data_IF_251833538903
#
_entry.id   IF_251833538903
#
_cell.length_a   1.000
_cell.length_b   1.000
_cell.length_c   1.000
_cell.angle_alpha   90.00
_cell.angle_beta   90.00
_cell.angle_gamma   90.00
#
_symmetry.space_group_name_H-M   'P 1'
#
loop_
_entity.id
_entity.type
_entity.pdbx_description
1 polymer ?
#
# COMPACT_ATOMS: atom_id res chain seq x y z
N UNK A 1 15.14 -22.92 -6.03
CA UNK A 1 13.96 -23.26 -5.63
C UNK A 1 12.68 -23.19 -6.10
N UNK A 2 12.51 -23.10 -7.38
CA UNK A 2 11.65 -23.75 -8.58
C UNK A 2 11.97 -24.78 -9.51
N UNK A 3 13.31 -25.65 -9.18
CA UNK A 3 13.51 -26.91 -10.14
C UNK A 3 13.81 -26.09 -11.15
N UNK A 4 13.22 -24.70 -11.96
CA UNK A 4 13.22 -24.50 -13.39
C UNK A 4 12.19 -24.37 -14.15
N UNK A 5 11.22 -25.40 -13.59
CA UNK A 5 9.76 -26.13 -13.88
C UNK A 5 8.64 -24.58 -14.14
N UNK A 6 8.60 -23.64 -13.38
CA UNK A 6 7.74 -22.92 -13.16
C UNK A 6 8.04 -21.91 -13.36
N UNK A 7 7.48 -20.68 -14.25
CA UNK A 7 7.36 -19.00 -14.26
C UNK A 7 7.14 -18.75 -13.01
N UNK A 8 7.92 -17.14 -12.48
CA UNK A 8 7.82 -16.44 -11.20
C UNK A 8 6.55 -15.37 -11.72
N UNK A 9 5.25 -15.08 -11.51
CA UNK A 9 5.15 -13.75 -11.71
C UNK A 9 4.52 -12.90 -10.73
N UNK A 10 5.12 -11.52 -10.67
CA UNK A 10 4.64 -10.86 -9.51
C UNK A 10 4.26 -9.24 -10.10
N UNK A 11 3.74 -8.87 -9.56
CA UNK A 11 2.70 -7.83 -9.48
C UNK A 11 2.74 -6.70 -8.25
N UNK A 12 2.20 -5.38 -8.65
CA UNK A 12 2.44 -4.52 -7.33
C UNK A 12 1.18 -4.68 -6.76
N UNK A 13 0.90 -4.55 -5.85
CA UNK A 13 -0.74 -4.10 -5.51
C UNK A 13 -1.37 -3.42 -5.64
N UNK A 14 -2.34 -3.50 -5.36
CA UNK A 14 -3.36 -1.70 -5.36
C UNK A 14 -2.71 -0.96 -4.24
N UNK A 15 -2.82 0.56 -4.32
CA UNK A 15 -2.18 0.97 -3.05
C UNK A 15 -0.71 1.27 -3.23
N UNK A 16 0.10 0.91 -4.14
CA UNK A 16 1.58 0.73 -4.46
C UNK A 16 2.00 1.05 -5.71
N UNK A 17 3.39 1.23 -5.74
CA UNK A 17 4.06 2.07 -7.02
C UNK A 17 3.26 2.36 -7.97
N UNK A 18 2.76 1.58 -8.61
CA UNK A 18 1.66 2.13 -9.87
C UNK A 18 0.62 1.78 -10.09
N UNK A 19 0.27 0.61 -9.51
CA UNK A 19 -0.88 -0.53 -9.50
C UNK A 19 -1.90 0.37 -8.85
N UNK A 20 -2.94 1.73 -9.36
CA UNK A 20 -3.50 2.54 -8.61
C UNK A 20 -3.13 3.14 -7.38
N UNK A 21 -2.60 3.83 -7.44
CA UNK A 21 -1.34 4.79 -6.19
C UNK A 21 -2.37 5.46 -5.40
N UNK A 22 -2.30 4.80 -4.19
CA UNK A 22 -2.66 5.88 -3.07
C UNK A 22 -2.11 7.34 -2.86
N UNK A 23 -2.58 7.86 -3.18
CA UNK A 23 -1.98 9.75 -2.73
C UNK A 23 -2.90 10.35 -2.09
N UNK A 24 -2.69 10.74 -0.49
CA UNK A 24 -3.37 11.55 -0.27
C UNK A 24 -3.30 12.98 -0.33
N UNK A 25 -1.87 13.77 -0.66
CA UNK A 25 -0.87 14.56 -0.95
C UNK A 25 -1.15 15.28 -2.75
N UNK A 26 -1.59 16.34 -3.09
CA UNK A 26 -1.59 16.57 -4.15
C UNK A 26 -0.24 16.61 -5.18
N UNK A 27 1.09 15.86 -5.01
CA UNK A 27 2.02 15.82 -5.74
C UNK A 27 3.38 15.49 -4.22
N UNK A 28 4.68 15.55 -4.77
CA UNK A 28 5.18 15.40 -4.70
C UNK A 28 6.13 16.03 -3.50
N UNK A 29 6.15 17.32 -3.81
CA UNK A 29 6.28 18.41 -2.81
C UNK A 29 5.40 18.47 -1.78
N UNK A 30 4.29 18.37 -2.01
CA UNK A 30 3.31 18.46 -0.72
C UNK A 30 3.76 17.04 0.24
N UNK A 31 4.06 15.86 -0.56
CA UNK A 31 4.11 14.42 0.40
C UNK A 31 5.47 15.13 1.41
N UNK A 32 6.74 15.42 0.40
CA UNK A 32 7.61 15.51 1.03
C UNK A 32 7.55 16.65 2.45
N UNK A 33 6.66 17.64 2.04
CA UNK A 33 6.47 18.47 3.04
C UNK A 33 5.53 18.11 4.70
N UNK A 34 4.92 17.15 4.41
CA UNK A 34 4.28 16.94 5.39
C UNK A 34 5.04 15.34 5.96
N UNK A 35 6.03 14.80 5.12
CA UNK A 35 6.76 13.86 6.22
C UNK A 35 8.57 14.46 6.92
N UNK A 36 8.56 15.76 5.96
CA UNK A 36 9.94 15.99 6.55
C UNK A 36 9.78 16.38 8.19
N UNK A 37 11.00 16.45 8.75
CA UNK A 37 11.10 16.48 10.42
C UNK A 37 9.80 15.33 11.20
N UNK A 38 9.88 14.32 10.78
CA UNK A 38 9.36 13.43 11.25
C UNK A 38 10.32 12.79 12.06
N UNK A 39 9.83 13.30 13.16
CA UNK A 39 10.77 11.95 14.57
C UNK A 39 10.54 11.19 15.15
N UNK A 40 11.50 10.16 15.96
CA UNK A 40 10.87 8.83 16.54
C UNK A 40 10.21 9.23 17.55
N UNK A 41 8.60 8.87 18.23
CA UNK A 41 8.15 9.29 19.33
C UNK A 41 8.52 9.29 20.66
N UNK A 42 9.69 9.22 20.57
CA UNK A 42 10.93 8.77 22.09
C UNK A 42 11.57 9.98 21.94
N UNK A 43 11.68 10.71 20.66
CA UNK A 43 12.84 11.87 20.85
C UNK A 43 12.34 13.12 21.63
N UNK A 44 11.28 13.65 22.20
CA UNK A 44 10.85 14.34 23.27
C UNK A 44 9.89 14.33 24.01
N UNK A 45 9.69 15.01 25.31
CA UNK A 45 8.36 14.57 25.43
C UNK A 45 7.24 14.92 24.95
N UNK A 46 7.08 16.54 24.05
CA UNK A 46 6.46 16.85 22.61
C UNK A 46 6.18 15.91 21.61
N UNK A 47 7.24 15.30 21.01
CA UNK A 47 7.23 14.70 19.92
C UNK A 47 5.95 14.29 20.05
N UNK A 48 5.21 12.80 20.73
CA UNK A 48 4.20 11.87 20.54
C UNK A 48 2.91 13.03 20.24
N UNK A 49 2.78 13.99 20.57
CA UNK A 49 1.35 14.96 21.09
C UNK A 49 1.81 15.97 18.86
N UNK A 50 2.84 16.14 18.96
CA UNK A 50 3.15 16.31 17.44
C UNK A 50 3.11 15.71 16.60
N UNK A 51 3.24 13.92 16.52
CA UNK A 51 2.78 12.98 15.84
C UNK A 51 1.22 12.99 15.57
N UNK A 52 1.11 12.26 16.68
CA UNK A 52 -0.34 13.09 16.70
C UNK A 52 -1.48 14.05 15.98
N UNK A 53 -1.10 14.90 15.95
CA UNK A 53 -1.38 15.88 15.26
C UNK A 53 -1.63 16.20 13.74
N UNK A 54 0.31 15.45 13.40
CA UNK A 54 0.08 14.95 12.16
C UNK A 54 -0.39 13.79 11.65
N UNK A 55 -0.34 12.84 12.32
CA UNK A 55 -1.43 11.51 11.59
C UNK A 55 -3.38 12.07 11.77
N UNK A 56 -3.73 12.92 12.83
CA UNK A 56 -5.01 13.36 12.38
C UNK A 56 -4.90 14.36 11.22
N UNK A 57 -3.74 15.48 10.91
CA UNK A 57 -4.08 15.48 9.35
C UNK A 57 -4.00 15.19 8.10
N UNK A 58 -3.01 13.90 8.29
CA UNK A 58 -2.88 13.11 7.23
C UNK A 58 -4.45 12.40 7.27
N UNK A 59 -4.97 12.14 7.80
CA UNK A 59 -5.80 11.13 7.94
C UNK A 59 -7.45 12.13 7.25
N UNK A 60 -7.58 12.89 7.40
CA UNK A 60 -8.35 14.35 6.83
C UNK A 60 -7.49 14.28 5.83
N UNK A 61 -6.31 14.52 5.05
CA UNK A 61 -6.02 14.80 3.53
C UNK A 61 -6.45 13.23 2.81
N UNK A 62 -6.24 12.08 3.65
CA UNK A 62 -6.60 10.75 2.69
C UNK A 62 -7.90 10.75 2.72
N UNK A 63 -8.41 11.45 3.65
CA UNK A 63 -10.08 11.43 3.56
C UNK A 63 -10.81 11.76 2.62
N UNK A 64 -10.34 13.38 2.05
CA UNK A 64 -10.41 14.21 1.35
C UNK A 64 -10.00 13.78 -0.07
N UNK A 65 -8.84 13.30 0.00
CA UNK A 65 -7.91 12.96 -1.48
C UNK A 65 -8.22 11.35 -2.51
N UNK A 66 -8.37 10.40 -1.44
CA UNK A 66 -7.78 9.34 -1.78
C UNK A 66 -9.33 8.13 -1.23
N UNK A 67 -10.12 8.70 -0.74
CA UNK A 67 -11.15 7.75 0.33
C UNK A 67 -12.03 6.88 -0.30
N UNK A 68 -12.33 7.47 -1.83
CA UNK A 68 -12.87 5.63 -2.60
C UNK A 68 -11.63 5.13 -3.45
N UNK A 69 -10.62 5.05 -2.96
CA UNK A 69 -8.97 4.25 -3.51
C UNK A 69 -9.09 3.61 -2.05
N UNK A 70 -8.96 4.16 -1.04
CA UNK A 70 -8.48 3.58 0.27
C UNK A 70 -10.12 2.78 0.56
N UNK A 71 -10.98 2.59 0.24
CA UNK A 71 -11.83 1.91 0.59
C UNK A 71 -11.64 0.37 0.16
N UNK A 72 -10.74 0.15 -0.93
CA UNK A 72 -10.55 -0.83 -1.98
C UNK A 72 -9.29 -1.18 -1.47
N UNK A 73 -8.24 -0.78 -0.70
CA UNK A 73 -7.36 -1.40 -0.42
C UNK A 73 -6.85 -2.72 1.00
N UNK A 74 -7.74 -3.19 0.69
CA UNK A 74 -7.59 -4.01 1.81
C UNK A 74 -6.99 -5.72 1.57
N UNK A 75 -6.66 -6.39 1.85
CA UNK A 75 -5.94 -8.06 1.95
C UNK A 75 -6.79 -8.54 1.15
N UNK A 76 -7.74 -8.15 1.60
CA UNK A 76 -9.25 -9.13 1.01
C UNK A 76 -9.49 -8.62 -0.76
N UNK A 77 -9.54 -7.55 -0.87
CA UNK A 77 -9.21 -7.31 -2.69
C UNK A 77 -7.67 -7.52 -3.52
N UNK A 78 -6.98 -7.31 -2.64
CA UNK A 78 -5.50 -8.02 -3.55
C UNK A 78 -5.41 -9.48 -3.66
N UNK A 79 -6.01 -9.86 -2.38
CA UNK A 79 -6.54 -11.59 -2.19
C UNK A 79 -7.46 -12.03 -4.08
N UNK A 80 -8.50 -11.06 -4.31
CA UNK A 80 -9.34 -11.19 -5.62
C UNK A 80 -8.35 -10.66 -6.72
N UNK A 81 -7.76 -9.62 -6.80
CA UNK A 81 -6.50 -9.57 -7.86
C UNK A 81 -5.68 -10.54 -8.00
N UNK A 82 -5.55 -11.24 -7.10
CA UNK A 82 -4.98 -12.45 -7.63
C UNK A 82 -5.21 -13.60 -8.34
N UNK A 83 -6.13 -13.71 -7.69
CA UNK A 83 -7.05 -14.77 -8.07
C UNK A 83 -7.48 -14.53 -9.70
N UNK A 84 -7.97 -13.15 -10.23
CA UNK A 84 -8.21 -12.60 -11.51
C UNK A 84 -6.98 -13.05 -12.21
N UNK A 85 -5.55 -13.24 -11.89
CA UNK A 85 -4.61 -13.27 -12.43
C UNK A 85 -4.76 -14.77 -12.46
N UNK A 86 -4.77 -15.47 -11.39
CA UNK A 86 -4.63 -17.19 -11.54
C UNK A 86 -5.66 -17.42 -13.02
N UNK A 87 -6.89 -16.91 -12.83
CA UNK A 87 -7.82 -17.26 -13.99
C UNK A 87 -7.51 -16.60 -15.42
N UNK A 88 -6.90 -15.33 -15.26
CA UNK A 88 -6.15 -15.38 -16.89
C UNK A 88 -5.17 -16.36 -17.67
N UNK A 89 -4.29 -16.52 -16.91
CA UNK A 89 -3.43 -17.61 -16.75
C UNK A 89 -3.79 -18.57 -17.34
N UNK A 90 -5.13 -18.83 -17.34
CA UNK A 90 -6.59 -20.49 -18.17
C UNK A 90 -5.46 -21.73 -17.67
N UNK A 91 -4.75 -21.93 -16.47
CA UNK A 91 -4.01 -23.07 -16.24
C UNK A 91 -5.40 -23.87 -15.43
N UNK A 92 -4.43 -24.61 -14.33
CA UNK A 92 -5.43 -25.62 -13.39
C UNK A 92 -6.24 -24.87 -12.28
N UNK A 93 -6.59 -23.11 -12.30
CA UNK A 93 -6.72 -22.65 -11.53
C UNK A 93 -6.43 -23.18 -9.77
N UNK A 94 -5.20 -23.29 -9.79
CA UNK A 94 -4.53 -23.02 -8.71
C UNK A 94 -3.97 -21.96 -8.23
N UNK A 95 -4.25 -20.96 -7.12
CA UNK A 95 -3.31 -20.09 -6.87
C UNK A 95 -1.75 -20.89 -5.84
N UNK A 96 -0.62 -20.48 -6.81
CA UNK A 96 0.53 -20.83 -6.00
C UNK A 96 1.35 -19.64 -5.47
N UNK A 97 1.22 -19.42 -4.47
CA UNK A 97 1.40 -18.14 -3.62
C UNK A 97 2.81 -18.53 -3.11
N UNK A 98 3.68 -17.67 -3.07
CA UNK A 98 5.05 -17.67 -2.17
C UNK A 98 5.15 -15.76 -2.17
N UNK A 99 4.76 -15.69 -1.01
CA UNK A 99 4.34 -14.14 0.04
C UNK A 99 5.54 -14.37 1.27
N UNK A 100 6.29 -13.09 1.07
CA UNK A 100 6.97 -12.78 2.04
C UNK A 100 6.76 -11.39 2.60
N UNK A 101 6.32 -11.13 3.98
CA UNK A 101 5.97 -9.66 4.80
C UNK A 101 4.68 -9.58 4.10
N UNK A 102 3.67 -10.00 4.91
CA UNK A 102 2.39 -9.11 4.56
C UNK A 102 2.64 -9.08 6.09
#
# INVERSE_FOLDING_TARGET
MTGGEHDIISFDTRGTVKTIPFECTQGEIDRYEMYKGVVPGNSSEGTLGGLWARGTVNAELCAQNASKIGSVLTTAFVARDMMQIVDALEEDGLLRYWGMLL
#
